data_IF_005211528973
#
_entry.id   IF_005211528973
#
_cell.length_a   1.000
_cell.length_b   1.000
_cell.length_c   1.000
_cell.angle_alpha   90.00
_cell.angle_beta   90.00
_cell.angle_gamma   90.00
#
_symmetry.space_group_name_H-M   'P 1'
#
loop_
_entity.id
_entity.type
_entity.pdbx_description
1 polymer ?
#
# COMPACT_ATOMS: atom_id res chain seq x y z
N UNK A 1 19.75 7.18 -3.66
CA UNK A 1 18.51 7.57 -4.07
C UNK A 1 18.20 8.48 -3.39
N UNK A 2 17.74 10.01 -3.61
CA UNK A 2 17.71 11.60 -2.94
C UNK A 2 16.42 10.74 -1.67
N UNK A 3 15.08 10.64 -2.42
CA UNK A 3 14.36 9.93 -0.90
C UNK A 3 14.52 9.53 -0.12
N UNK A 4 15.61 8.24 0.25
CA UNK A 4 16.30 7.63 0.86
C UNK A 4 16.85 8.42 1.77
N UNK A 5 18.12 9.12 1.42
CA UNK A 5 19.14 10.13 1.78
C UNK A 5 18.17 11.14 2.76
N UNK A 6 16.69 11.21 2.16
CA UNK A 6 15.91 12.46 2.91
C UNK A 6 15.07 11.87 4.24
N UNK A 7 15.29 10.64 4.49
CA UNK A 7 14.35 9.92 5.55
C UNK A 7 13.02 9.45 4.69
N UNK A 8 13.35 9.17 3.90
CA UNK A 8 11.95 8.49 3.04
C UNK A 8 12.01 6.81 3.03
N UNK A 9 11.03 6.03 2.89
CA UNK A 9 11.11 4.73 3.04
C UNK A 9 10.22 4.43 2.53
N UNK A 10 9.72 2.91 1.92
CA UNK A 10 9.49 2.59 0.28
C UNK A 10 8.07 2.17 0.78
N UNK A 11 7.38 2.16 -0.34
CA UNK A 11 5.77 1.75 -0.36
C UNK A 11 5.68 0.37 -0.69
N UNK A 12 5.57 -0.61 -0.95
CA UNK A 12 5.39 -2.06 -1.44
C UNK A 12 3.61 -2.13 -1.71
N UNK A 13 2.96 -1.92 -1.53
CA UNK A 13 1.37 -2.13 -1.61
C UNK A 13 0.75 -0.86 -1.28
N UNK A 14 -0.34 -0.60 -2.36
CA UNK A 14 -1.53 0.33 -1.93
C UNK A 14 -2.75 -1.08 -2.22
N UNK A 15 -3.55 -0.48 -0.79
CA UNK A 15 -4.38 -1.41 -0.96
C UNK A 15 -6.10 -0.39 -0.87
N UNK A 16 -5.90 1.26 -0.31
CA UNK A 16 -6.98 2.23 -0.53
C UNK A 16 -6.31 3.29 -0.87
N UNK A 17 -6.75 4.13 -1.85
CA UNK A 17 -6.78 5.58 -2.01
C UNK A 17 -7.58 6.19 -2.16
N UNK A 18 -7.74 7.41 -1.43
CA UNK A 18 -8.99 8.65 -1.24
C UNK A 18 -8.18 9.76 -0.79
N UNK A 19 -8.16 10.22 -2.41
CA UNK A 19 -7.13 11.79 -2.03
C UNK A 19 -5.94 11.55 -1.66
N UNK A 20 -5.17 10.44 -1.69
CA UNK A 20 -3.91 10.33 -0.87
C UNK A 20 -4.24 8.60 -0.46
N UNK A 21 -2.79 8.12 -0.18
CA UNK A 21 -2.67 6.68 0.58
C UNK A 21 -4.01 6.79 1.76
N UNK A 22 -4.59 5.96 1.64
CA UNK A 22 -4.96 5.41 2.77
C UNK A 22 -5.15 4.13 3.93
N UNK A 23 -4.76 3.19 2.42
CA UNK A 23 -3.78 2.04 3.30
C UNK A 23 -3.19 0.77 2.64
N UNK A 24 -2.57 -0.01 3.23
CA UNK A 24 -1.32 -0.65 2.29
C UNK A 24 0.20 -1.31 3.06
N UNK A 25 1.21 -1.28 2.38
CA UNK A 25 2.28 -1.94 3.37
C UNK A 25 3.49 -1.04 3.07
N UNK A 26 4.42 -0.23 3.93
CA UNK A 26 5.38 0.21 3.82
C UNK A 26 6.53 0.16 4.74
N UNK A 27 7.52 0.33 4.46
CA UNK A 27 8.81 0.36 5.69
C UNK A 27 8.41 0.99 6.43
N UNK A 28 8.15 0.50 7.81
CA UNK A 28 8.89 1.86 8.96
C UNK A 28 10.38 1.03 9.39
N UNK A 29 11.32 1.97 9.70
CA UNK A 29 12.69 1.51 10.28
C UNK A 29 13.31 0.86 9.10
N UNK A 30 12.91 0.67 8.17
CA UNK A 30 13.40 -0.47 7.53
C UNK A 30 13.02 -1.72 7.78
N UNK A 31 11.31 -2.11 8.10
CA UNK A 31 10.59 -3.31 8.29
C UNK A 31 9.43 -2.89 7.51
N UNK A 32 8.85 -4.18 7.04
CA UNK A 32 7.26 -4.01 6.65
C UNK A 32 6.53 -3.68 7.76
N UNK A 33 5.68 -2.81 7.67
CA UNK A 33 4.47 -2.66 8.09
C UNK A 33 3.41 -2.72 7.28
N UNK A 34 1.74 -2.54 8.14
CA UNK A 34 0.77 -1.72 7.35
C UNK A 34 0.41 -0.68 7.76
N UNK A 35 -0.19 0.06 6.98
CA UNK A 35 -0.58 0.93 7.38
C UNK A 35 -1.83 1.27 6.93
N UNK A 36 -3.06 2.32 7.78
CA UNK A 36 -4.47 2.29 7.53
C UNK A 36 -5.02 3.83 7.92
N UNK A 37 -5.14 4.70 7.50
CA UNK A 37 -5.55 6.06 7.84
C UNK A 37 -6.69 6.10 8.45
N UNK A 38 -6.71 7.14 9.93
CA UNK A 38 -7.73 7.31 10.87
C UNK A 38 -8.62 8.36 10.82
N UNK A 39 -8.31 8.89 10.04
CA UNK A 39 -9.46 10.40 9.73
C UNK A 39 -9.60 10.68 8.29
N UNK A 40 -11.08 10.96 7.88
CA UNK A 40 -11.76 11.57 6.67
C UNK A 40 -11.72 13.13 6.58
N UNK A 41 -11.00 13.60 7.60
CA UNK A 41 -11.60 15.24 7.95
C UNK A 41 -10.59 15.59 7.09
N UNK A 42 -11.64 16.88 5.79
CA UNK A 42 -10.89 17.55 4.98
C UNK A 42 -9.45 18.59 5.31
N UNK A 43 -9.16 18.79 6.45
CA UNK A 43 -7.93 19.59 7.12
C UNK A 43 -6.58 19.21 6.56
N UNK A 44 -6.31 20.05 6.12
CA UNK A 44 -4.57 20.36 5.56
C UNK A 44 -3.45 19.61 6.15
N UNK A 45 -4.03 18.96 7.29
CA UNK A 45 -2.86 18.21 7.96
C UNK A 45 -2.71 16.74 7.21
N UNK A 46 -1.12 16.29 7.69
CA UNK A 46 -0.55 15.72 7.02
C UNK A 46 -1.18 14.44 8.00
N UNK A 47 -1.90 13.15 7.05
CA UNK A 47 -2.74 12.06 7.72
C UNK A 47 -2.07 11.34 8.97
N UNK A 48 -2.48 10.80 9.72
CA UNK A 48 -2.53 9.92 11.05
C UNK A 48 -3.08 8.78 10.31
N UNK A 49 -1.90 7.80 10.43
CA UNK A 49 -2.38 6.20 10.34
C UNK A 49 -2.09 5.10 11.72
N UNK A 50 -2.91 4.59 11.65
CA UNK A 50 -2.75 2.95 12.97
C UNK A 50 -1.34 2.15 11.90
N UNK A 51 -0.65 1.99 12.72
CA UNK A 51 0.41 1.22 12.27
C UNK A 51 0.86 -0.12 13.00
N UNK A 52 1.12 -0.93 11.88
CA UNK A 52 1.26 -2.23 12.95
C UNK A 52 2.54 -3.40 12.03
N UNK A 53 3.07 -4.00 12.64
CA UNK A 53 3.77 -4.71 11.78
C UNK A 53 3.56 -5.86 11.37
N UNK A 54 4.08 -6.30 9.57
CA UNK A 54 3.42 -7.27 9.04
C UNK A 54 4.65 -8.49 9.16
N UNK A 55 4.16 -9.57 9.63
CA UNK A 55 4.84 -10.80 9.03
C UNK A 55 5.66 -11.04 7.67
N UNK A 56 6.53 -12.45 7.97
CA UNK A 56 7.20 -12.32 6.28
C UNK A 56 6.39 -13.03 5.85
N UNK A 57 5.41 -13.75 6.07
CA UNK A 57 4.58 -14.44 5.36
C UNK A 57 3.54 -13.43 4.89
N UNK A 58 3.25 -12.54 5.31
CA UNK A 58 2.05 -11.67 4.82
C UNK A 58 2.81 -10.62 3.99
N UNK A 59 3.96 -10.21 4.26
CA UNK A 59 4.82 -9.55 3.00
C UNK A 59 4.77 -10.25 1.67
N UNK A 60 5.17 -11.81 1.88
CA UNK A 60 5.06 -12.10 0.39
C UNK A 60 3.74 -12.36 -0.50
N UNK A 61 2.83 -12.66 0.20
CA UNK A 61 1.39 -12.55 0.17
C UNK A 61 0.97 -11.29 -0.92
N UNK A 62 1.10 -10.39 0.23
CA UNK A 62 0.64 -9.01 -0.17
C UNK A 62 1.71 -8.58 -1.39
N UNK A 63 3.13 -8.90 -1.20
CA UNK A 63 3.87 -8.14 -3.08
C UNK A 63 3.39 -9.36 -3.94
N UNK A 64 2.85 -10.32 -4.22
CA UNK A 64 2.35 -11.72 -5.04
C UNK A 64 0.69 -11.05 -5.23
N UNK A 65 -0.12 -10.62 -4.36
CA UNK A 65 -1.62 -10.12 -4.80
C UNK A 65 -1.15 -8.01 -5.52
N UNK A 66 -0.21 -7.59 -5.38
CA UNK A 66 0.74 -6.64 -5.44
C UNK A 66 0.46 -6.94 -7.53
N UNK A 67 1.85 -7.63 -7.16
CA UNK A 67 2.20 -7.94 -8.54
C UNK A 67 1.30 -8.63 -9.89
N UNK A 68 0.18 -9.04 -9.31
CA UNK A 68 -1.16 -9.67 -10.30
C UNK A 68 -1.89 -8.27 -10.50
N UNK A 69 -1.83 -7.28 -9.58
CA UNK A 69 -2.83 -5.84 -10.00
C UNK A 69 -1.78 -5.33 -10.73
N UNK A 70 -0.61 -4.95 -10.39
CA UNK A 70 0.17 -4.11 -11.33
C UNK A 70 0.35 -4.86 -12.82
N UNK A 71 0.60 -6.07 -12.98
CA UNK A 71 0.50 -6.57 -14.35
C UNK A 71 -0.73 -6.30 -15.24
N UNK A 72 -1.72 -6.55 -14.50
CA UNK A 72 -3.21 -5.91 -15.30
C UNK A 72 -3.29 -4.52 -15.19
N UNK A 73 -2.96 -3.51 -14.22
CA UNK A 73 -3.21 -2.12 -14.50
C UNK A 73 -2.08 -1.74 -15.48
N UNK A 74 -0.94 -2.39 -15.97
CA UNK A 74 -0.15 -1.94 -17.11
C UNK A 74 -0.93 -2.67 -18.75
N UNK A 75 -1.71 -3.44 -18.38
CA UNK A 75 -2.45 -4.20 -19.56
C UNK A 75 -3.49 -3.16 -19.94
N UNK A 76 -4.35 -2.65 -18.62
CA UNK A 76 -5.33 -1.52 -18.57
C UNK A 76 -5.23 -0.47 -19.51
N UNK A 77 -3.84 0.58 -18.61
CA UNK A 77 -2.97 1.50 -19.52
C UNK A 77 -3.27 1.37 -20.84
N UNK A 78 -2.29 0.46 -21.18
CA UNK A 78 -2.07 0.02 -22.74
C UNK A 78 -3.56 0.04 -23.31
N UNK A 79 -4.67 -0.30 -22.91
CA UNK A 79 -5.81 -0.62 -23.64
C UNK A 79 -5.87 -1.91 -24.30
N UNK A 80 -5.61 -2.58 -23.66
CA UNK A 80 -5.63 -4.11 -24.08
C UNK A 80 -6.64 -4.66 -23.03
N UNK A 81 -7.09 -4.60 -22.20
CA UNK A 81 -8.33 -5.21 -20.98
C UNK A 81 -8.76 -4.09 -20.68
N UNK A 82 -10.14 -4.36 -20.62
CA UNK A 82 -11.32 -3.02 -20.06
C UNK A 82 -11.02 -3.04 -18.33
N UNK A 83 -11.94 -2.37 -17.96
CA UNK A 83 -12.23 -2.33 -15.96
C UNK A 83 -12.75 -3.63 -15.80
N UNK A 84 -13.75 -4.55 -16.31
CA UNK A 84 -14.46 -6.09 -16.20
C UNK A 84 -13.23 -6.83 -16.17
N UNK A 85 -12.08 -6.92 -15.90
CA UNK A 85 -11.16 -7.31 -15.56
C UNK A 85 -10.14 -7.46 -14.80
N UNK A 86 -10.90 -6.79 -13.86
CA UNK A 86 -10.31 -6.21 -12.47
C UNK A 86 -9.86 -7.02 -11.84
N UNK A 87 -8.86 -8.08 -10.89
CA UNK A 87 -8.47 -9.10 -10.62
C UNK A 87 -9.37 -8.44 -9.47
N UNK A 88 -9.88 -7.53 -8.72
CA UNK A 88 -10.16 -7.36 -7.37
C UNK A 88 -11.96 -7.80 -7.52
N UNK A 89 -12.34 -7.90 -8.44
CA UNK A 89 -13.91 -7.78 -8.66
C UNK A 89 -14.14 -9.18 -8.00
N UNK A 90 -13.26 -10.45 -7.70
CA UNK A 90 -14.20 -11.63 -7.85
C UNK A 90 -14.44 -11.96 -8.59
N UNK A 91 -13.68 -13.60 -8.41
CA UNK A 91 -13.82 -14.66 -9.96
C UNK A 91 -13.31 -14.64 -11.29
N UNK A 92 -12.96 -13.42 -11.50
CA UNK A 92 -11.57 -13.17 -12.41
C UNK A 92 -9.98 -13.11 -12.06
N UNK A 93 -9.81 -13.50 -11.54
CA UNK A 93 -8.45 -14.60 -11.31
C UNK A 93 -8.35 -14.81 -9.83
N UNK A 94 -8.25 -16.22 -9.77
CA UNK A 94 -8.51 -17.32 -8.51
C UNK A 94 -7.32 -17.02 -7.84
N UNK A 95 -5.75 -16.42 -8.14
CA UNK A 95 -5.05 -16.62 -7.32
C UNK A 95 -5.25 -15.06 -6.95
N UNK A 96 -5.86 -14.16 -7.34
CA UNK A 96 -6.13 -12.92 -6.47
C UNK A 96 -7.05 -13.29 -5.03
N UNK A 97 -8.52 -14.18 -5.84
CA UNK A 97 -9.35 -14.53 -4.85
C UNK A 97 -8.50 -15.16 -3.63
N UNK A 98 -8.10 -16.13 -3.98
CA UNK A 98 -6.95 -17.04 -2.51
C UNK A 98 -6.06 -16.04 -1.69
N UNK A 99 -5.96 -14.76 -2.17
CA UNK A 99 -4.52 -14.13 -1.98
C UNK A 99 -5.64 -12.92 -0.79
N UNK A 100 -6.44 -12.67 -1.24
CA UNK A 100 -7.47 -11.96 -0.42
C UNK A 100 -8.14 -12.56 0.33
N UNK A 101 -8.29 -14.25 0.59
CA UNK A 101 -8.89 -14.44 1.73
C UNK A 101 -8.18 -14.79 2.75
N UNK A 102 -6.79 -15.00 1.86
CA UNK A 102 -5.80 -15.31 2.73
C UNK A 102 -4.88 -14.25 3.67
N UNK A 103 -5.14 -12.72 2.80
CA UNK A 103 -4.90 -11.49 3.90
C UNK A 103 -5.56 -10.85 4.62
N UNK A 104 -6.98 -11.04 4.51
CA UNK A 104 -7.94 -10.59 4.99
C UNK A 104 -7.83 -10.38 6.52
N UNK A 105 -7.40 -11.72 7.45
CA UNK A 105 -6.63 -11.21 8.96
C UNK A 105 -5.53 -10.23 9.10
N UNK A 106 -4.76 -9.94 8.29
CA UNK A 106 -3.56 -9.30 8.10
C UNK A 106 -3.66 -8.01 7.94
N UNK A 107 -4.39 -7.80 7.85
CA UNK A 107 -5.63 -5.78 7.36
C UNK A 107 -6.33 -5.32 8.33
N UNK A 108 -6.38 -6.28 9.27
CA UNK A 108 -7.26 -6.10 10.21
C UNK A 108 -6.48 -5.37 11.52
N UNK A 109 -6.30 -4.04 11.60
CA UNK A 109 -5.12 -2.96 12.73
C UNK A 109 -5.30 -4.15 14.03
N UNK A 110 -4.36 -4.08 14.78
CA UNK A 110 -4.93 -4.72 16.10
C UNK A 110 -4.90 -3.47 16.97
N UNK A 111 -5.06 -4.38 18.20
CA UNK A 111 -5.53 -2.84 19.24
C UNK A 111 -4.39 -1.74 19.85
N UNK A 112 -3.16 -2.51 19.57
CA UNK A 112 -1.70 -2.19 19.88
C UNK A 112 -1.18 -1.49 18.95
N UNK A 113 -2.15 -1.46 17.42
CA UNK A 113 -1.19 -0.46 16.50
C UNK A 113 -0.72 0.99 16.81
N UNK A 114 0.40 1.30 16.47
CA UNK A 114 1.11 2.73 16.70
C UNK A 114 0.10 3.48 15.64
N UNK A 115 -0.01 5.16 16.55
CA UNK A 115 -0.05 6.15 15.70
C UNK A 115 0.94 7.22 14.96
N UNK A 116 1.19 7.04 13.90
CA UNK A 116 2.61 7.73 12.93
C UNK A 116 1.51 8.79 11.97
N UNK A 117 2.39 9.59 11.93
CA UNK A 117 2.12 10.66 11.01
C UNK A 117 3.12 10.42 9.29
N UNK A 118 2.57 10.52 8.54
CA UNK A 118 2.84 10.09 7.11
C UNK A 118 2.55 11.04 6.26
N UNK A 119 4.55 11.88 6.21
CA UNK A 119 4.69 12.64 5.39
C UNK A 119 5.35 11.65 3.74
N UNK A 120 4.01 12.46 2.61
CA UNK A 120 4.42 11.30 1.18
C UNK A 120 5.08 12.50 0.19
N UNK A 121 5.75 11.48 -0.13
CA UNK A 121 6.64 12.24 -1.34
C UNK A 121 6.69 11.19 -2.87
N UNK A 122 6.99 12.07 -3.91
CA UNK A 122 6.66 10.79 -4.83
C UNK A 122 8.11 10.83 -5.70
N UNK A 123 8.78 9.84 -6.39
CA UNK A 123 9.42 9.89 -7.60
C UNK A 123 9.24 9.71 -8.94
N UNK A 124 9.78 9.69 -9.98
CA UNK A 124 9.89 10.14 -11.15
C UNK A 124 8.97 8.94 -11.79
N UNK A 125 8.75 7.60 -11.49
CA UNK A 125 8.51 6.48 -12.02
C UNK A 125 6.91 6.44 -12.06
N UNK A 126 6.39 5.05 -12.79
CA UNK A 126 5.17 4.54 -13.36
C UNK A 126 4.71 4.67 -11.42
N UNK A 127 3.34 5.28 -11.32
CA UNK A 127 2.55 4.84 -9.63
C UNK A 127 2.25 3.70 -9.53
N UNK A 128 2.04 2.53 -10.35
CA UNK A 128 2.33 1.15 -10.27
C UNK A 128 3.14 0.26 -10.73
N UNK A 129 3.91 -0.29 -9.95
CA UNK A 129 5.31 -1.49 -10.78
C UNK A 129 5.03 -2.37 -9.59
N UNK A 130 5.79 -3.86 -10.19
CA UNK A 130 5.88 -5.03 -9.30
C UNK A 130 6.58 -4.86 -8.71
N UNK A 131 7.59 -3.89 -8.12
CA UNK A 131 8.31 -3.69 -7.34
C UNK A 131 7.52 -2.46 -6.30
N UNK A 132 6.95 -1.91 -6.31
CA UNK A 132 5.80 -1.35 -4.98
C UNK A 132 5.55 0.11 -6.14
N UNK A 133 5.28 1.15 -5.40
CA UNK A 133 4.59 2.72 -5.98
C UNK A 133 5.77 3.56 -6.07
N UNK A 134 5.48 4.64 -6.75
CA UNK A 134 5.70 6.28 -6.68
C UNK A 134 5.89 6.88 -5.45
N UNK A 135 5.13 6.53 -4.77
CA UNK A 135 5.02 7.19 -3.32
C UNK A 135 5.50 6.67 -2.20
N UNK A 136 6.25 7.14 -1.29
CA UNK A 136 7.53 7.28 -0.28
C UNK A 136 6.73 7.66 0.64
N UNK A 137 7.14 6.71 1.82
CA UNK A 137 6.53 7.62 3.30
C UNK A 137 7.75 7.74 4.05
N UNK A 138 7.78 9.38 4.95
CA UNK A 138 8.32 9.66 5.94
C UNK A 138 7.81 9.55 7.43
N UNK A 139 8.08 8.67 7.88
CA UNK A 139 7.46 8.42 9.52
C UNK A 139 7.83 9.55 10.18
N UNK A 140 6.91 9.86 11.46
CA UNK A 140 7.09 10.54 12.42
C UNK A 140 5.81 9.78 14.17
N UNK A 141 6.32 9.79 15.47
CA UNK A 141 5.26 9.65 15.59
C UNK A 141 3.90 10.91 16.17
N UNK A 142 2.76 10.19 15.88
CA UNK A 142 1.69 11.25 16.56
C UNK A 142 2.10 11.81 17.46
N UNK A 143 1.29 13.03 18.03
CA UNK A 143 1.92 13.99 19.17
C UNK A 143 0.81 13.70 20.30
#
# INVERSE_FOLDING_TARGET
MQLIADGFERVYVELEWYSGPRAGLADVDGKPHYFQGLDWDDADEADEYSVWPASDAAVELEREQWAIFARWNERHEAGTVGPETHPGQGGIDARYDELALLLAPYRQAPDNAKLLVGEVRFDAGARYRAEGLDYWFRWRPSR
#
